data_IF_231754858284
#
_entry.id   IF_231754858284
#
_cell.length_a   1.000
_cell.length_b   1.000
_cell.length_c   1.000
_cell.angle_alpha   90.00
_cell.angle_beta   90.00
_cell.angle_gamma   90.00
#
_symmetry.space_group_name_H-M   'P 1'
#
loop_
_entity.id
_entity.type
_entity.pdbx_description
1 polymer ?
#
# COMPACT_ATOMS: atom_id res chain seq x y z
N UNK A 1 23.01 -2.99 -56.34
CA UNK A 1 21.91 -4.25 -56.34
C UNK A 1 21.51 -5.12 -55.46
N UNK A 2 20.19 -4.75 -55.18
CA UNK A 2 19.52 -6.00 -54.10
C UNK A 2 19.39 -6.86 -54.44
N UNK A 3 19.84 -7.87 -53.76
CA UNK A 3 19.29 -9.29 -53.39
C UNK A 3 18.83 -9.76 -51.97
N UNK A 4 17.22 -9.82 -52.06
CA UNK A 4 16.46 -10.48 -50.57
C UNK A 4 16.25 -11.28 -51.33
N UNK A 5 16.86 -12.39 -50.61
CA UNK A 5 16.74 -14.12 -49.82
C UNK A 5 15.91 -13.59 -48.76
N UNK A 6 14.49 -13.95 -48.73
CA UNK A 6 13.46 -14.21 -47.55
C UNK A 6 13.86 -16.28 -47.87
N UNK A 7 13.74 -16.01 -46.78
CA UNK A 7 14.33 -17.43 -46.12
C UNK A 7 13.76 -17.76 -44.75
N UNK A 8 12.28 -17.71 -44.11
CA UNK A 8 12.22 -18.32 -43.19
C UNK A 8 11.70 -19.46 -42.74
N UNK A 9 12.69 -19.90 -41.56
CA UNK A 9 12.73 -21.11 -41.08
C UNK A 9 12.62 -21.19 -39.90
N UNK A 10 11.19 -21.37 -39.22
CA UNK A 10 10.41 -21.79 -37.91
C UNK A 10 11.13 -22.95 -37.37
N UNK A 11 11.92 -22.94 -36.52
CA UNK A 11 12.32 -24.63 -35.60
C UNK A 11 10.94 -24.29 -34.49
N UNK A 12 10.10 -25.02 -34.23
CA UNK A 12 9.76 -24.86 -33.10
C UNK A 12 10.49 -26.52 -32.41
N UNK A 13 11.37 -25.87 -31.50
CA UNK A 13 12.23 -27.11 -30.62
C UNK A 13 11.24 -26.74 -29.18
N UNK A 14 10.14 -28.00 -29.49
CA UNK A 14 9.39 -27.37 -28.21
C UNK A 14 9.92 -28.21 -26.58
N UNK A 15 9.45 -27.98 -25.62
CA UNK A 15 9.41 -28.41 -24.25
C UNK A 15 11.14 -28.52 -23.47
N UNK A 16 11.62 -28.61 -22.20
CA UNK A 16 10.68 -27.31 -21.68
C UNK A 16 11.38 -27.27 -19.87
N UNK A 17 10.68 -26.84 -19.24
CA UNK A 17 11.55 -26.93 -18.15
C UNK A 17 12.71 -26.55 -17.66
N UNK A 18 13.35 -25.91 -16.81
CA UNK A 18 13.12 -25.68 -15.13
C UNK A 18 13.31 -23.90 -14.58
N UNK A 19 12.79 -23.57 -14.03
CA UNK A 19 12.62 -22.26 -13.23
C UNK A 19 13.40 -22.70 -11.82
N UNK A 20 14.60 -23.27 -12.06
CA UNK A 20 15.64 -22.77 -10.67
C UNK A 20 15.77 -21.44 -9.89
N UNK A 21 14.42 -20.95 -9.72
CA UNK A 21 14.29 -19.78 -8.43
C UNK A 21 15.33 -20.06 -7.49
N UNK A 22 16.46 -20.54 -7.22
CA UNK A 22 17.15 -21.00 -6.72
C UNK A 22 17.29 -18.93 -6.33
N UNK A 23 16.98 -18.85 -5.06
CA UNK A 23 17.21 -17.90 -4.45
C UNK A 23 15.77 -17.52 -3.14
N UNK A 24 15.35 -18.12 -2.71
CA UNK A 24 14.58 -17.81 -1.37
C UNK A 24 15.56 -17.60 -0.13
N UNK A 25 15.86 -16.40 -0.42
CA UNK A 25 16.90 -15.92 0.18
C UNK A 25 16.00 -14.98 1.06
N UNK A 26 15.97 -15.30 2.41
CA UNK A 26 15.40 -14.55 3.52
C UNK A 26 14.50 -13.46 2.60
N UNK A 27 13.27 -13.27 3.12
CA UNK A 27 12.17 -12.26 3.01
C UNK A 27 11.61 -12.96 4.80
N UNK A 28 12.86 -13.32 5.01
CA UNK A 28 12.56 -13.20 7.16
C UNK A 28 13.80 -12.03 7.11
N UNK A 29 13.37 -11.08 7.05
CA UNK A 29 13.79 -10.16 7.53
C UNK A 29 13.64 -8.73 6.74
N UNK A 30 12.34 -7.75 7.58
CA UNK A 30 12.84 -7.05 9.32
C UNK A 30 11.24 -6.77 9.46
N UNK A 31 11.12 -7.99 10.76
CA UNK A 31 9.89 -7.47 11.45
C UNK A 31 10.29 -6.17 12.09
N UNK A 32 10.52 -5.06 11.55
CA UNK A 32 11.14 -3.72 12.25
C UNK A 32 9.96 -3.02 12.31
N UNK A 33 9.34 -2.88 13.48
CA UNK A 33 9.56 -1.82 14.24
C UNK A 33 9.63 -0.36 14.04
N UNK A 34 8.87 0.40 13.27
CA UNK A 34 8.68 1.59 12.48
C UNK A 34 7.70 1.94 12.52
N UNK A 35 6.51 1.36 12.82
CA UNK A 35 4.91 1.11 12.76
C UNK A 35 4.85 2.22 13.99
N UNK A 36 4.71 3.29 13.74
CA UNK A 36 4.24 4.86 14.91
C UNK A 36 3.26 4.48 15.46
N UNK A 37 3.30 3.94 16.64
CA UNK A 37 1.95 3.65 17.52
C UNK A 37 1.05 4.59 16.73
N UNK A 38 -0.49 4.77 16.38
CA UNK A 38 -1.13 5.53 15.96
C UNK A 38 -1.55 6.27 17.31
N UNK A 39 -1.54 7.52 16.88
CA UNK A 39 -1.96 8.62 18.10
C UNK A 39 -3.44 9.10 17.56
N UNK A 40 -4.36 8.95 18.40
CA UNK A 40 -5.56 9.37 18.85
C UNK A 40 -5.49 10.82 18.71
N UNK A 41 -5.70 11.95 17.14
CA UNK A 41 -5.56 13.00 17.41
C UNK A 41 -6.78 14.05 17.54
N UNK A 42 -8.47 13.06 17.33
CA UNK A 42 -9.17 13.86 17.26
C UNK A 42 -10.68 12.88 17.85
N UNK A 43 -11.57 12.85 18.80
CA UNK A 43 -12.59 12.28 19.34
C UNK A 43 -13.76 13.33 18.61
N UNK A 44 -14.65 12.77 18.12
CA UNK A 44 -16.07 13.56 17.63
C UNK A 44 -16.43 12.09 17.38
N UNK A 45 -18.20 12.58 17.96
CA UNK A 45 -19.31 11.69 17.21
C UNK A 45 -19.52 10.54 17.55
N UNK A 46 -18.93 9.96 18.64
CA UNK A 46 -18.63 8.50 18.50
C UNK A 46 -17.17 7.94 17.87
N UNK A 47 -16.37 8.82 16.78
CA UNK A 47 -15.55 8.34 16.23
C UNK A 47 -14.18 8.65 16.61
N UNK A 48 -13.10 7.96 16.38
CA UNK A 48 -11.66 8.24 16.34
C UNK A 48 -10.88 8.84 15.07
N UNK A 49 -10.48 9.77 15.00
CA UNK A 49 -9.20 9.76 14.35
C UNK A 49 -8.36 9.02 14.74
N UNK A 50 -7.15 8.49 14.12
CA UNK A 50 -5.92 8.18 14.38
C UNK A 50 -4.70 8.45 13.27
N UNK A 51 -3.98 9.37 13.71
CA UNK A 51 -2.56 9.60 13.11
C UNK A 51 -1.55 8.70 13.25
N UNK A 52 -1.16 7.75 12.10
CA UNK A 52 0.46 7.37 11.89
C UNK A 52 1.02 7.42 10.48
N UNK A 53 2.21 7.33 10.71
CA UNK A 53 3.07 7.24 9.74
C UNK A 53 3.33 5.95 9.26
N UNK A 54 3.08 5.77 7.72
CA UNK A 54 3.46 4.54 7.21
C UNK A 54 4.69 3.79 6.75
N UNK A 55 5.07 2.74 6.63
CA UNK A 55 6.57 1.97 6.21
C UNK A 55 7.53 3.09 5.72
N UNK A 56 6.49 3.87 4.82
CA UNK A 56 7.14 4.99 3.94
C UNK A 56 7.56 6.34 4.67
N UNK A 57 7.25 6.35 5.47
CA UNK A 57 7.27 7.60 6.22
C UNK A 57 6.10 8.67 6.23
N UNK A 58 4.54 8.25 5.22
CA UNK A 58 4.22 9.02 4.76
C UNK A 58 3.55 9.28 6.52
N UNK A 59 2.22 10.00 6.42
CA UNK A 59 1.19 10.53 7.47
C UNK A 59 0.12 9.82 6.82
N UNK A 60 -0.74 8.91 7.75
CA UNK A 60 -1.95 8.49 7.01
C UNK A 60 -3.04 8.54 8.68
N UNK A 61 -4.23 8.32 7.92
CA UNK A 61 -5.53 8.31 9.10
C UNK A 61 -6.08 7.36 8.65
N UNK A 62 -6.66 6.46 10.23
CA UNK A 62 -7.46 5.77 10.28
C UNK A 62 -8.74 6.53 10.84
N UNK A 63 -10.21 6.20 10.50
CA UNK A 63 -11.12 6.25 11.64
C UNK A 63 -11.64 5.19 11.77
N UNK A 64 -11.60 4.80 13.48
CA UNK A 64 -12.78 4.03 13.85
C UNK A 64 -13.79 4.45 14.99
N UNK A 65 -14.42 3.44 15.26
CA UNK A 65 -15.58 3.78 16.54
C UNK A 65 -14.65 3.74 17.78
N UNK A 66 -15.52 3.87 19.05
CA UNK A 66 -15.19 4.11 20.46
C UNK A 66 -14.79 2.82 20.94
N UNK A 67 -15.09 1.80 20.15
CA UNK A 67 -15.52 0.53 20.62
C UNK A 67 -13.75 -0.25 19.77
N UNK A 68 -13.20 0.84 18.92
CA UNK A 68 -12.02 -0.25 18.15
C UNK A 68 -12.74 -0.33 16.89
N UNK A 69 -14.03 -0.48 16.38
CA UNK A 69 -13.87 -0.83 14.88
C UNK A 69 -13.66 0.11 14.03
N UNK A 70 -13.04 -0.38 13.03
CA UNK A 70 -12.49 0.26 12.12
C UNK A 70 -13.37 0.76 11.07
N UNK A 71 -13.71 2.07 10.17
CA UNK A 71 -14.40 2.63 9.61
C UNK A 71 -13.82 3.02 7.89
N UNK A 72 -12.35 3.57 8.31
CA UNK A 72 -11.70 3.77 6.87
C UNK A 72 -10.50 3.57 7.73
N UNK A 73 -9.46 3.15 6.71
CA UNK A 73 -7.96 3.04 7.33
C UNK A 73 -7.37 3.37 5.93
N UNK A 74 -5.22 3.87 6.21
CA UNK A 74 -4.87 4.02 5.43
C UNK A 74 -5.04 5.22 4.51
N UNK A 75 -6.17 6.27 4.76
CA UNK A 75 -6.48 7.51 4.25
C UNK A 75 -5.30 8.35 4.52
N UNK A 76 -5.17 9.39 3.06
CA UNK A 76 -4.15 10.28 3.10
C UNK A 76 -5.11 11.54 3.50
N UNK A 77 -4.85 12.51 3.99
CA UNK A 77 -5.27 14.24 4.43
C UNK A 77 -6.05 14.66 3.67
N UNK A 78 -5.91 14.33 2.18
CA UNK A 78 -6.64 14.58 0.89
C UNK A 78 -8.16 13.86 1.50
N UNK A 79 -8.15 12.37 1.25
CA UNK A 79 -8.82 11.73 1.11
C UNK A 79 -9.77 12.03 2.43
N UNK A 80 -9.21 11.67 3.85
CA UNK A 80 -10.16 12.58 4.83
C UNK A 80 -10.58 13.91 4.36
N UNK A 81 -10.59 14.70 4.09
CA UNK A 81 -11.27 15.49 3.76
C UNK A 81 -12.30 15.55 3.10
N UNK A 82 -12.07 15.01 2.14
CA UNK A 82 -13.34 14.64 0.76
C UNK A 82 -14.27 13.69 1.28
N UNK A 83 -13.92 12.56 2.20
CA UNK A 83 -14.94 11.71 2.65
C UNK A 83 -15.39 11.98 3.64
N UNK A 84 -14.28 12.62 4.45
CA UNK A 84 -15.26 12.98 6.30
C UNK A 84 -14.79 14.96 6.80
N UNK A 85 -15.47 15.32 5.84
CA UNK A 85 -15.05 17.01 5.91
C UNK A 85 -15.79 17.80 7.19
N UNK A 86 -16.45 16.60 7.84
CA UNK A 86 -16.70 17.30 9.20
C UNK A 86 -16.06 17.21 10.21
N UNK A 87 -14.98 16.20 10.17
CA UNK A 87 -14.09 15.52 11.31
C UNK A 87 -12.79 16.11 10.82
N UNK A 88 -12.39 16.45 9.54
CA UNK A 88 -11.25 17.55 8.95
C UNK A 88 -10.85 19.08 9.75
N UNK A 89 -12.84 19.28 9.38
CA UNK A 89 -12.76 20.84 9.56
C UNK A 89 -12.63 21.20 11.30
N UNK A 90 -12.67 19.64 12.15
CA UNK A 90 -12.82 19.92 13.10
C UNK A 90 -10.98 19.81 13.96
N UNK A 91 -10.08 18.82 13.03
CA UNK A 91 -8.75 18.82 13.32
C UNK A 91 -8.11 19.71 12.88
N UNK A 92 -8.10 20.88 11.64
CA UNK A 92 -7.98 21.84 11.54
C UNK A 92 -8.35 23.15 12.66
N UNK A 93 -9.34 22.95 13.49
CA UNK A 93 -9.52 23.81 14.68
C UNK A 93 -8.65 24.03 15.80
#
# INVERSE_FOLDING_TARGET
MKKLILTSFVLFTGMGILFAGDSCADYASVKDLSKTTPEIVLTSNNLQLLKYSDHNGTTRFTIQNLDGTVVAEDMSRLELRIDFPEIEKKFES
#
